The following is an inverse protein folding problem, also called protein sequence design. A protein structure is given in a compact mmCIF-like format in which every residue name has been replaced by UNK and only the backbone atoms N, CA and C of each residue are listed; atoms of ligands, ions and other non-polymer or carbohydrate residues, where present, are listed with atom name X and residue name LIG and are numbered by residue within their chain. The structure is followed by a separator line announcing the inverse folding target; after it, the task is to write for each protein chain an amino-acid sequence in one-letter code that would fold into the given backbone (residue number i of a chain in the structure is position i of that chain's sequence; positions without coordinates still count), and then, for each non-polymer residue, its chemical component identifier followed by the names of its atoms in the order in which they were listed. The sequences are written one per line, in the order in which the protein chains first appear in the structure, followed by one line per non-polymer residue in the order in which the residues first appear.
data_IF_818097409744
#
_entry.id   IF_818097409744
#
_cell.length_a   1.000
_cell.length_b   1.000
_cell.length_c   1.000
_cell.angle_alpha   90.00
_cell.angle_beta   90.00
_cell.angle_gamma   90.00
#
_symmetry.space_group_name_H-M   'P 1'
#
loop_
_entity.id
_entity.type
_entity.pdbx_description
1 polymer ?
#
# COMPACT_ATOMS: atom_id res chain seq x y z
N UNK A 1 12.20 -11.44 36.84
CA UNK A 1 12.70 -10.16 36.39
C UNK A 1 11.21 -9.73 35.71
N UNK A 2 10.58 -8.71 35.60
CA UNK A 2 9.43 -8.10 35.18
C UNK A 2 10.17 -7.90 33.61
N UNK A 3 9.02 -8.25 32.94
CA UNK A 3 9.39 -7.85 30.77
C UNK A 3 9.38 -6.89 30.87
N UNK A 4 8.79 -5.76 31.44
CA UNK A 4 8.83 -4.46 31.25
C UNK A 4 9.85 -3.78 31.96
N UNK A 5 10.77 -4.15 33.07
CA UNK A 5 11.81 -4.06 33.23
C UNK A 5 12.93 -3.42 32.42
N UNK A 6 12.79 -4.67 30.74
CA UNK A 6 13.69 -4.06 29.80
C UNK A 6 13.15 -3.05 28.73
N UNK A 7 11.94 -2.95 28.60
CA UNK A 7 11.55 -1.98 27.68
C UNK A 7 11.93 -0.87 28.39
N UNK A 8 11.32 -0.45 30.28
CA UNK A 8 12.77 0.67 30.68
C UNK A 8 13.61 1.10 31.03
N UNK A 9 14.54 -0.22 31.01
CA UNK A 9 15.63 -0.10 30.73
C UNK A 9 16.21 0.43 28.71
N UNK A 10 15.93 -0.05 27.86
CA UNK A 10 15.99 1.01 26.66
C UNK A 10 15.48 2.64 26.14
N UNK A 11 15.76 3.19 27.43
CA UNK A 11 15.33 4.59 26.69
C UNK A 11 16.16 4.93 25.61
N UNK A 12 16.71 4.65 25.22
CA UNK A 12 17.45 5.21 23.97
C UNK A 12 18.69 4.34 22.98
N UNK A 13 18.26 2.80 23.13
CA UNK A 13 19.41 2.09 22.27
C UNK A 13 18.88 1.80 20.78
N UNK A 14 19.00 2.41 20.02
CA UNK A 14 19.03 2.48 18.36
C UNK A 14 19.45 1.30 17.90
N UNK A 15 20.05 -0.05 18.44
CA UNK A 15 20.27 -0.77 17.91
C UNK A 15 19.48 -2.51 18.86
N UNK A 16 19.09 -3.04 17.80
CA UNK A 16 17.95 -4.34 18.61
C UNK A 16 16.85 -4.99 18.14
N UNK A 17 16.31 -3.76 17.57
CA UNK A 17 15.31 -3.84 17.30
C UNK A 17 14.79 -4.89 15.76
N UNK A 18 15.90 -4.76 14.85
CA UNK A 18 15.65 -6.01 13.45
C UNK A 18 15.84 -7.28 14.64
N UNK A 19 16.82 -7.87 15.12
CA UNK A 19 16.90 -8.63 16.11
C UNK A 19 15.92 -8.98 16.92
N UNK A 20 14.81 -8.10 17.68
CA UNK A 20 13.59 -9.04 18.24
C UNK A 20 12.52 -8.81 17.53
N UNK A 21 12.33 -7.90 16.51
CA UNK A 21 10.82 -8.17 15.89
C UNK A 21 11.22 -9.03 14.76
N UNK A 22 12.41 -9.04 13.72
CA UNK A 22 11.91 -9.83 12.93
C UNK A 22 13.23 -11.12 13.03
N UNK A 23 13.72 -11.39 14.01
CA UNK A 23 14.74 -12.36 13.83
C UNK A 23 14.52 -13.53 14.71
N UNK A 24 14.11 -12.92 15.81
CA UNK A 24 13.67 -13.73 17.55
C UNK A 24 12.09 -13.79 17.76
N UNK A 25 11.04 -14.37 17.91
CA UNK A 25 9.98 -14.73 18.40
C UNK A 25 10.04 -13.81 19.84
N UNK A 26 9.34 -12.97 20.19
CA UNK A 26 9.02 -11.87 21.48
C UNK A 26 8.83 -12.78 22.52
N UNK A 27 8.82 -12.17 23.61
CA UNK A 27 8.29 -13.18 24.53
C UNK A 27 7.17 -12.79 24.66
N UNK A 28 5.76 -13.24 25.11
CA UNK A 28 4.18 -12.95 25.31
C UNK A 28 4.19 -11.29 26.06
N UNK A 29 4.86 -11.26 26.73
CA UNK A 29 4.86 -9.85 28.14
C UNK A 29 5.31 -8.90 27.05
N UNK A 30 6.09 -8.76 26.00
CA UNK A 30 6.65 -8.01 25.59
C UNK A 30 5.15 -7.59 24.29
N UNK A 31 5.30 -8.22 23.84
CA UNK A 31 3.64 -7.96 23.36
C UNK A 31 2.52 -6.98 23.62
N UNK A 32 2.23 -7.02 24.98
CA UNK A 32 1.41 -6.20 25.66
C UNK A 32 2.18 -4.69 25.96
N UNK A 33 2.94 -4.53 26.43
CA UNK A 33 3.77 -3.40 26.74
C UNK A 33 4.37 -3.09 25.20
N UNK A 34 4.96 -3.88 24.60
CA UNK A 34 5.14 -2.53 23.20
C UNK A 34 4.23 -1.55 22.23
N UNK A 35 2.94 -2.04 22.55
CA UNK A 35 2.47 -0.99 21.88
C UNK A 35 2.32 0.28 22.27
N UNK A 36 2.19 0.24 23.57
CA UNK A 36 1.73 1.90 24.53
C UNK A 36 3.00 2.59 24.68
N UNK A 37 4.30 1.51 24.49
CA UNK A 37 5.66 2.01 24.66
C UNK A 37 6.07 2.92 23.29
N UNK A 38 6.04 2.17 21.92
CA UNK A 38 6.19 3.11 20.80
C UNK A 38 5.62 4.04 20.59
N UNK A 39 3.76 4.04 21.20
CA UNK A 39 3.29 4.75 21.10
C UNK A 39 3.80 6.18 21.84
N UNK A 40 4.17 5.53 22.48
CA UNK A 40 4.96 6.92 23.50
C UNK A 40 6.47 7.60 22.35
N UNK A 41 7.26 7.21 22.13
CA UNK A 41 8.36 6.90 21.25
C UNK A 41 8.05 7.94 20.35
N UNK A 42 6.86 7.17 19.24
CA UNK A 42 6.75 7.64 17.99
C UNK A 42 5.93 9.40 18.23
N UNK A 43 4.86 9.40 19.26
CA UNK A 43 4.68 11.04 19.74
C UNK A 43 6.10 11.46 20.41
N UNK A 44 6.85 11.69 20.76
CA UNK A 44 8.05 12.22 21.20
C UNK A 44 8.51 12.64 19.93
N UNK A 45 8.88 12.03 19.11
CA UNK A 45 9.34 12.14 17.61
C UNK A 45 8.61 12.98 16.59
N UNK A 46 7.31 13.12 16.97
CA UNK A 46 6.54 14.14 16.00
C UNK A 46 6.42 15.15 16.64
N UNK A 47 6.57 15.48 18.00
CA UNK A 47 6.71 16.64 18.85
C UNK A 47 7.84 17.48 18.14
N UNK A 48 8.93 16.64 17.35
CA UNK A 48 10.08 17.51 17.10
C UNK A 48 10.52 17.38 15.60
N UNK A 49 10.09 16.25 14.74
CA UNK A 49 10.30 15.67 13.62
C UNK A 49 9.10 16.46 12.23
N UNK A 50 7.90 16.85 12.92
CA UNK A 50 6.56 17.33 12.60
C UNK A 50 6.91 18.93 11.99
N UNK A 51 7.46 19.39 11.59
CA UNK A 51 7.94 20.42 10.99
C UNK A 51 8.86 20.36 9.21
N UNK A 52 7.73 21.72 8.83
CA UNK A 52 8.32 22.01 7.24
C UNK A 52 10.17 22.61 7.61
N UNK A 53 11.17 22.19 6.54
CA UNK A 53 12.59 22.93 6.55
C UNK A 53 12.32 24.53 6.18
N UNK A 54 13.29 25.20 7.50
CA UNK A 54 13.69 26.23 7.22
C UNK A 54 14.10 26.66 5.39
N UNK A 55 14.56 27.67 5.24
CA UNK A 55 14.76 27.83 4.03
C UNK A 55 16.83 27.44 3.88
N UNK A 56 16.99 27.65 4.72
CA UNK A 56 18.38 27.60 4.69
C UNK A 56 19.13 26.04 4.89
N UNK A 57 18.25 25.52 5.70
CA UNK A 57 17.61 23.87 5.89
C UNK A 57 18.01 23.08 4.34
N UNK A 58 16.62 23.49 4.40
CA UNK A 58 16.76 23.13 3.19
C UNK A 58 17.74 23.17 1.80
N UNK A 59 18.43 24.25 1.58
CA UNK A 59 19.69 24.45 0.37
C UNK A 59 20.85 23.50 1.27
N UNK A 60 21.05 23.05 2.80
CA UNK A 60 21.95 22.44 3.17
C UNK A 60 21.79 21.19 2.90
N UNK A 61 20.20 20.63 3.07
CA UNK A 61 19.94 19.38 2.48
C UNK A 61 20.56 18.96 1.11
N UNK A 62 20.03 20.12 0.02
CA UNK A 62 20.10 20.30 -1.48
C UNK A 62 21.74 19.81 -1.62
N UNK A 63 22.43 20.85 -1.08
CA UNK A 63 24.10 20.61 -1.41
C UNK A 63 24.39 19.45 -0.87
N UNK A 64 23.86 18.99 0.47
CA UNK A 64 24.61 17.67 0.84
C UNK A 64 23.81 16.57 -0.04
N UNK A 65 22.51 16.61 -0.29
CA UNK A 65 22.25 15.60 -1.47
C UNK A 65 23.33 15.43 -3.12
N UNK A 66 23.35 16.52 -3.43
CA UNK A 66 24.41 16.73 -4.85
C UNK A 66 25.86 16.80 -4.45
N UNK A 67 26.34 16.09 -3.34
CA UNK A 67 27.40 16.12 -3.27
C UNK A 67 27.46 14.36 -3.18
N UNK A 68 28.91 14.10 -3.72
CA UNK A 68 29.39 12.98 -3.73
C UNK A 68 28.80 12.20 -2.48
N UNK A 69 29.65 12.56 -1.50
CA UNK A 69 29.03 11.75 -0.29
C UNK A 69 27.73 11.65 -0.01
N UNK A 70 26.65 12.35 -0.49
CA UNK A 70 25.32 12.31 0.03
C UNK A 70 24.88 11.51 -1.09
N UNK A 71 25.62 11.50 -2.30
CA UNK A 71 24.71 10.44 -3.57
C UNK A 71 25.36 9.25 -3.06
N UNK A 72 26.59 8.57 -2.46
CA UNK A 72 27.24 7.37 -2.15
C UNK A 72 26.20 7.05 -0.72
N UNK A 73 26.01 7.39 0.24
CA UNK A 73 25.40 7.40 1.21
C UNK A 73 23.73 7.13 1.09
N UNK A 74 23.34 7.58 0.02
CA UNK A 74 21.57 7.39 0.40
C UNK A 74 21.98 6.24 -0.86
N UNK A 75 23.04 6.14 -1.64
CA UNK A 75 22.31 4.58 -2.45
C UNK A 75 22.72 3.39 -1.62
N UNK A 76 23.76 3.69 -0.51
CA UNK A 76 23.90 2.65 0.22
C UNK A 76 22.87 2.26 1.33
N UNK A 77 22.33 3.64 2.05
CA UNK A 77 20.81 2.85 2.65
C UNK A 77 20.19 2.71 1.70
N UNK A 78 19.70 2.60 0.71
CA UNK A 78 18.54 1.89 -0.44
C UNK A 78 19.09 0.88 -0.35
N UNK A 79 20.50 0.47 -0.51
CA UNK A 79 20.59 -1.13 -0.68
C UNK A 79 20.89 -2.17 0.67
N UNK A 80 20.96 -1.13 1.93
CA UNK A 80 20.64 -1.93 3.09
C UNK A 80 19.59 -1.72 3.39
N UNK A 81 18.35 -1.01 2.96
CA UNK A 81 17.04 -0.75 3.16
C UNK A 81 15.93 -2.73 2.18
N UNK A 82 16.80 -2.28 1.23
CA UNK A 82 16.18 -3.28 0.09
C UNK A 82 16.61 -4.76 0.85
N UNK A 83 18.05 -4.97 0.97
CA UNK A 83 18.16 -5.93 1.78
C UNK A 83 18.10 -6.76 2.95
N UNK A 84 17.52 -5.63 4.06
CA UNK A 84 16.98 -5.92 4.93
C UNK A 84 15.50 -6.13 4.87
N UNK A 85 15.06 -5.65 3.35
CA UNK A 85 13.37 -6.39 3.51
C UNK A 85 13.06 -7.74 2.72
N UNK A 86 14.33 -7.48 1.59
CA UNK A 86 14.05 -8.95 1.25
C UNK A 86 14.31 -10.31 1.89
N UNK A 87 14.94 -10.23 3.13
CA UNK A 87 15.39 -10.98 4.08
C UNK A 87 14.07 -11.27 4.19
N UNK A 88 13.04 -11.01 4.84
CA UNK A 88 11.88 -10.78 5.56
C UNK A 88 10.15 -11.07 4.27
N UNK A 89 10.61 -10.73 3.25
CA UNK A 89 9.59 -10.10 2.23
C UNK A 89 8.85 -11.81 2.75
N UNK A 90 9.56 -13.11 2.54
CA UNK A 90 8.27 -14.40 2.71
C UNK A 90 7.73 -14.49 3.86
N UNK A 91 7.64 -13.57 4.72
CA UNK A 91 6.61 -13.27 5.74
C UNK A 91 5.20 -12.09 5.68
N UNK A 92 5.36 -11.54 4.79
CA UNK A 92 4.70 -10.75 4.33
C UNK A 92 3.14 -11.10 4.15
N UNK A 93 1.91 -10.52 4.42
CA UNK A 93 0.91 -10.76 4.29
C UNK A 93 0.25 -10.80 2.82
N UNK A 94 -0.74 -10.78 2.27
CA UNK A 94 -1.44 -10.07 0.85
C UNK A 94 -1.99 -9.16 0.99
N UNK A 95 -1.51 -8.06 0.50
CA UNK A 95 -1.98 -6.65 -0.06
C UNK A 95 -0.61 -5.63 1.11
N UNK A 96 0.19 -6.02 1.91
CA UNK A 96 1.30 -5.60 2.15
C UNK A 96 2.67 -6.54 2.20
N UNK A 97 2.35 -7.32 1.00
CA UNK A 97 3.42 -7.90 1.05
C UNK A 97 4.85 -7.49 0.19
N UNK A 98 5.49 -8.05 -0.79
CA UNK A 98 6.59 -7.79 -1.03
C UNK A 98 6.34 -7.41 -2.34
N UNK A 99 5.31 -7.43 -2.94
CA UNK A 99 5.27 -6.79 -4.05
C UNK A 99 4.30 -5.18 -3.86
N UNK A 100 3.55 -5.19 -2.47
CA UNK A 100 3.01 -3.47 -2.18
C UNK A 100 4.31 -2.56 -1.83
N UNK A 101 4.80 -3.48 -0.93
CA UNK A 101 6.01 -2.45 -0.19
C UNK A 101 6.89 -2.02 -0.81
N UNK A 102 7.80 -3.28 -1.32
CA UNK A 102 9.03 -3.79 -2.25
C UNK A 102 8.80 -2.95 -3.82
N UNK A 103 8.05 -3.23 -4.40
CA UNK A 103 7.97 -3.25 -6.03
C UNK A 103 6.98 -1.62 -6.14
N UNK A 104 5.57 -1.97 -5.91
CA UNK A 104 4.52 -0.87 -6.29
C UNK A 104 4.38 0.04 -5.84
N UNK A 105 4.49 0.59 -4.32
CA UNK A 105 4.33 1.80 -3.61
C UNK A 105 6.13 2.67 -4.25
N UNK A 106 7.41 1.65 -4.17
CA UNK A 106 8.41 2.66 -4.59
C UNK A 106 8.23 3.20 -5.88
N UNK A 107 7.86 2.39 -7.18
CA UNK A 107 7.65 2.72 -8.30
C UNK A 107 6.51 3.56 -8.37
N UNK A 108 5.63 3.56 -7.94
CA UNK A 108 4.30 5.09 -8.00
C UNK A 108 5.52 6.03 -7.43
N UNK A 109 5.92 6.28 -6.66
CA UNK A 109 6.99 7.25 -6.08
C UNK A 109 7.70 7.86 -6.73
N UNK A 110 8.37 6.76 -7.55
CA UNK A 110 9.37 7.18 -8.80
C UNK A 110 8.70 7.75 -9.26
N UNK A 111 7.92 7.21 -10.11
CA UNK A 111 6.87 7.71 -10.68
C UNK A 111 6.05 9.49 -10.84
N UNK A 112 5.92 9.57 -9.55
CA UNK A 112 5.26 10.65 -9.17
C UNK A 112 6.31 11.81 -9.08
N UNK A 113 7.73 11.45 -8.63
CA UNK A 113 8.88 12.04 -8.42
C UNK A 113 9.19 12.69 -9.60
N UNK A 114 9.16 12.06 -11.23
CA UNK A 114 9.39 12.11 -12.62
C UNK A 114 8.26 13.16 -12.82
N UNK A 115 6.78 12.77 -12.45
CA UNK A 115 5.88 13.73 -12.86
C UNK A 115 5.86 15.04 -12.48
N UNK A 116 6.37 15.22 -11.05
CA UNK A 116 5.87 16.89 -10.74
C UNK A 116 7.49 17.47 -10.51
N UNK A 117 8.50 17.03 -11.47
CA UNK A 117 9.84 17.05 -11.56
C UNK A 117 10.59 17.55 -10.07
N UNK A 118 10.51 16.87 -9.15
CA UNK A 118 11.06 16.68 -7.59
C UNK A 118 12.74 16.49 -8.22
N UNK A 119 13.03 17.69 -7.43
CA UNK A 119 14.63 18.17 -7.06
C UNK A 119 15.08 18.04 -5.77
N UNK A 120 16.48 18.07 -5.59
CA UNK A 120 17.06 18.02 -4.56
C UNK A 120 16.95 16.89 -3.81
N UNK A 121 17.32 17.22 -2.08
CA UNK A 121 17.05 15.75 -1.36
C UNK A 121 15.44 16.19 -1.26
N UNK A 122 14.28 16.63 -1.62
CA UNK A 122 13.14 15.36 -1.43
C UNK A 122 12.85 14.52 -2.58
N UNK A 123 13.88 14.00 -3.27
CA UNK A 123 13.93 12.82 -3.75
C UNK A 123 13.93 11.71 -3.31
N UNK A 124 14.24 11.73 -1.73
CA UNK A 124 14.40 10.73 -0.65
C UNK A 124 12.94 9.96 -0.77
N UNK A 125 11.91 11.20 -0.93
CA UNK A 125 10.53 10.06 -0.72
C UNK A 125 10.49 8.81 -1.37
N UNK A 126 11.29 8.66 -2.37
CA UNK A 126 10.97 7.25 -3.20
C UNK A 126 11.80 6.17 -2.18
N UNK A 127 12.98 6.57 -0.85
CA UNK A 127 13.23 5.94 0.05
C UNK A 127 12.30 5.52 0.72
N UNK A 128 11.67 6.91 1.21
CA UNK A 128 10.52 6.37 2.16
C UNK A 128 9.15 5.93 2.07
N UNK A 129 8.78 5.73 0.09
CA UNK A 129 7.87 4.37 0.15
C UNK A 129 8.37 3.41 0.05
N UNK A 130 10.03 2.82 0.25
CA UNK A 130 10.56 1.54 0.53
C UNK A 130 10.35 1.21 2.02
N UNK A 131 10.75 2.22 2.83
CA UNK A 131 10.39 1.99 4.23
C UNK A 131 8.92 1.76 5.07
N UNK A 132 8.09 2.37 4.37
CA UNK A 132 6.68 2.96 4.76
C UNK A 132 6.45 1.47 5.92
N UNK A 133 5.88 0.22 4.78
CA UNK A 133 5.84 -1.18 5.52
C UNK A 133 6.54 -1.77 6.09
N UNK A 134 7.74 -1.48 6.41
CA UNK A 134 9.06 -2.48 6.68
C UNK A 134 8.36 -2.93 7.81
N UNK A 135 7.43 -2.09 9.24
CA UNK A 135 7.25 -3.10 9.78
C UNK A 135 5.72 -3.98 10.11
N UNK A 136 5.40 -4.14 8.89
CA UNK A 136 4.42 -5.26 8.71
C UNK A 136 4.29 -6.32 9.17
N UNK A 137 5.53 -7.11 8.15
CA UNK A 137 5.84 -8.01 8.30
C UNK A 137 6.65 -8.82 10.33
N UNK A 138 6.74 -7.66 10.94
CA UNK A 138 7.15 -7.39 12.42
C UNK A 138 6.13 -7.67 12.87
N UNK A 139 5.06 -6.99 12.75
CA UNK A 139 3.53 -6.69 12.86
C UNK A 139 2.73 -8.61 13.18
N UNK A 140 3.19 -9.13 12.35
CA UNK A 140 2.30 -10.57 11.56
C UNK A 140 3.06 -11.51 12.68
N UNK A 141 4.41 -11.54 12.45
CA UNK A 141 5.28 -12.49 13.63
C UNK A 141 5.04 -12.34 14.48
N UNK A 142 4.59 -10.84 15.17
CA UNK A 142 4.41 -10.61 16.36
C UNK A 142 2.86 -10.95 17.05
N UNK A 143 1.72 -11.02 16.08
CA UNK A 143 0.36 -10.68 16.30
C UNK A 143 -0.23 -11.55 15.50
N UNK A 144 0.18 -12.65 14.65
CA UNK A 144 -0.19 -13.33 14.15
C UNK A 144 -1.35 -13.09 13.16
N UNK A 145 -1.62 -11.37 12.25
CA UNK A 145 -2.75 -10.59 11.56
C UNK A 145 -1.93 -9.07 11.82
N UNK A 146 -2.72 -8.57 10.88
CA UNK A 146 -2.78 -6.77 10.99
C UNK A 146 -3.16 -6.56 12.17
N UNK A 147 -2.61 -6.04 13.27
CA UNK A 147 -3.19 -5.75 14.64
C UNK A 147 -4.08 -4.03 13.99
N UNK A 148 -5.01 -4.14 15.09
CA UNK A 148 -5.52 -2.47 14.82
C UNK A 148 -4.96 -1.51 15.12
N UNK A 149 -4.43 -0.69 14.18
CA UNK A 149 -4.11 0.51 13.53
C UNK A 149 -2.98 1.51 13.70
N UNK A 150 -1.74 1.71 12.71
CA UNK A 150 -0.71 2.52 12.82
C UNK A 150 0.75 2.08 13.74
N UNK A 151 0.38 0.60 14.26
CA UNK A 151 1.75 -0.12 14.74
C UNK A 151 2.53 -0.61 13.94
N UNK A 152 1.73 -1.49 12.95
CA UNK A 152 2.80 -1.16 11.85
C UNK A 152 4.20 -0.06 11.23
N UNK A 153 3.55 1.18 11.12
CA UNK A 153 4.24 2.30 11.02
C UNK A 153 4.95 2.31 11.94
N UNK A 154 4.70 2.54 13.53
CA UNK A 154 5.69 2.13 14.53
C UNK A 154 7.29 1.50 14.37
N UNK A 155 6.48 0.37 14.07
CA UNK A 155 7.69 -0.83 13.83
C UNK A 155 8.77 -0.38 12.79
N UNK A 156 8.10 0.32 11.74
CA UNK A 156 8.92 0.78 10.21
C UNK A 156 9.69 1.82 10.82
N UNK A 157 9.72 2.69 11.56
CA UNK A 157 10.01 3.78 12.29
C UNK A 157 11.30 3.14 13.34
N UNK A 158 10.63 2.33 14.23
CA UNK A 158 12.01 1.89 14.81
C UNK A 158 12.92 0.79 14.23
N UNK A 159 12.75 0.54 13.14
CA UNK A 159 13.53 -0.52 12.44
C UNK A 159 14.38 0.86 11.10
N UNK A 160 13.54 1.12 10.89
CA UNK A 160 14.46 2.58 9.85
C UNK A 160 15.10 3.17 10.77
N UNK A 161 14.99 3.62 12.00
CA UNK A 161 15.96 4.57 12.90
C UNK A 161 16.95 3.70 12.84
N UNK A 162 17.04 2.47 13.60
CA UNK A 162 17.96 1.18 14.04
C UNK A 162 19.13 1.41 12.43
N UNK A 163 18.63 0.85 11.13
CA UNK A 163 19.49 1.53 9.71
C UNK A 163 19.82 2.35 9.88
N UNK A 164 19.06 3.25 9.81
CA UNK A 164 20.03 4.75 9.55
C UNK A 164 20.80 5.23 10.10
N UNK A 165 20.62 4.74 11.74
CA UNK A 165 22.06 4.82 12.48
C UNK A 165 23.23 4.78 12.12
N UNK A 166 23.40 3.55 11.18
CA UNK A 166 24.82 3.14 10.65
C UNK A 166 25.19 3.69 9.53
N UNK A 167 24.83 5.13 9.41
CA UNK A 167 24.93 6.21 8.25
C UNK A 167 25.22 7.44 8.59
N UNK A 168 26.21 8.12 8.34
CA UNK A 168 26.43 9.32 8.16
C UNK A 168 25.26 10.52 7.10
N UNK A 169 24.48 10.59 7.85
CA UNK A 169 22.78 11.44 7.33
C UNK A 169 23.07 12.75 8.20
N UNK A 170 22.35 13.70 7.32
CA UNK A 170 21.95 14.98 7.94
C UNK A 170 20.78 14.59 8.83
N UNK A 171 21.18 15.28 10.30
CA UNK A 171 19.64 14.70 11.05
C UNK A 171 18.48 15.11 10.58
N UNK A 172 17.98 16.17 10.09
CA UNK A 172 16.79 16.75 9.57
C UNK A 172 16.57 15.90 8.62
N UNK A 173 17.51 15.23 7.55
CA UNK A 173 17.13 14.12 6.23
C UNK A 173 16.79 12.81 6.73
N UNK A 174 17.24 12.18 8.32
CA UNK A 174 16.92 10.99 8.29
C UNK A 174 15.73 11.51 9.52
N UNK A 175 15.36 12.62 9.68
CA UNK A 175 13.83 12.78 10.64
C UNK A 175 12.95 12.77 9.19
N UNK A 176 13.01 13.42 8.05
CA UNK A 176 11.97 13.12 6.96
C UNK A 176 12.31 11.77 6.39
N UNK A 177 13.08 10.72 6.62
CA UNK A 177 12.26 9.98 6.01
C UNK A 177 11.93 9.04 7.42
N UNK A 178 12.00 8.87 8.11
CA UNK A 178 11.39 8.55 9.80
C UNK A 178 9.98 8.81 9.46
N UNK A 179 9.78 10.24 9.25
CA UNK A 179 8.25 10.85 9.19
C UNK A 179 7.70 10.33 8.55
N UNK A 180 7.93 9.87 7.62
CA UNK A 180 7.40 8.86 6.16
C UNK A 180 6.82 7.21 6.46
N UNK A 181 7.86 6.76 7.40
CA UNK A 181 7.04 5.77 8.23
C UNK A 181 5.96 6.18 9.02
N UNK A 182 6.13 6.65 9.96
CA UNK A 182 5.21 7.24 10.79
C UNK A 182 3.63 7.60 10.54
N UNK A 183 4.09 8.38 9.25
CA UNK A 183 2.52 9.30 8.78
C UNK A 183 1.89 8.77 7.45
N UNK A 184 2.49 7.96 6.85
CA UNK A 184 2.16 7.51 5.81
C UNK A 184 0.72 6.87 6.03
N UNK A 185 -0.18 6.21 7.24
CA UNK A 185 -0.85 5.74 7.27
C UNK A 185 -2.56 7.00 7.82
N UNK A 186 -1.23 8.28 8.12
CA UNK A 186 -2.21 9.32 8.86
C UNK A 186 -2.87 10.15 7.21
N UNK A 187 -1.65 9.98 6.04
CA UNK A 187 -1.86 10.98 5.35
C UNK A 187 -1.07 12.02 5.39
N UNK A 188 -1.01 12.88 4.28
CA UNK A 188 -0.26 13.93 4.27
C UNK A 188 -1.16 15.11 3.53
N UNK A 189 -0.87 16.69 4.29
CA UNK A 189 -1.61 17.41 3.96
C UNK A 189 -0.35 18.57 2.97
N UNK A 190 -1.06 19.61 2.51
CA UNK A 190 -0.17 20.43 1.33
C UNK A 190 0.55 21.08 1.84
N UNK A 191 0.71 21.83 3.31
CA UNK A 191 1.89 22.30 3.98
C UNK A 191 3.36 20.72 4.27
N UNK A 192 2.80 19.71 4.34
CA UNK A 192 3.90 18.45 4.47
C UNK A 192 5.02 18.38 3.67
N UNK A 193 6.12 17.99 4.45
CA UNK A 193 7.65 17.73 3.41
C UNK A 193 7.10 16.76 2.37
N UNK A 194 7.72 16.86 1.31
CA UNK A 194 7.47 16.78 -0.33
C UNK A 194 8.20 15.17 -0.03
N UNK A 195 8.82 14.42 0.66
CA UNK A 195 9.35 13.14 1.35
C UNK A 195 7.85 12.42 1.40
N UNK A 196 7.44 12.88 2.60
CA UNK A 196 6.20 12.30 3.07
C UNK A 196 4.78 12.44 1.94
N UNK A 197 5.05 13.32 1.13
CA UNK A 197 3.87 13.69 0.10
C UNK A 197 4.05 12.15 -1.30
N UNK A 198 5.58 12.47 -1.16
CA UNK A 198 5.59 11.29 -2.47
C UNK A 198 5.53 9.64 -1.87
N UNK A 199 6.02 9.11 -0.83
CA UNK A 199 5.37 7.55 -0.30
C UNK A 199 4.18 7.89 0.23
N UNK A 200 3.01 8.61 0.82
CA UNK A 200 1.57 8.78 0.79
C UNK A 200 0.71 8.73 -0.25
N UNK A 201 1.07 9.48 -1.23
CA UNK A 201 0.17 9.25 -2.34
C UNK A 201 0.57 8.01 -3.07
N UNK A 202 1.77 7.62 -3.25
CA UNK A 202 2.10 6.33 -3.63
C UNK A 202 1.67 5.09 -3.11
N UNK A 203 1.60 5.30 -1.95
CA UNK A 203 0.45 4.03 -0.89
C UNK A 203 -0.82 4.49 -1.25
N UNK A 204 -1.52 5.36 -1.16
CA UNK A 204 -2.94 5.38 -1.03
C UNK A 204 -3.38 4.96 -2.55
N UNK A 205 -2.41 5.26 -4.14
CA UNK A 205 -2.64 4.75 -5.38
C UNK A 205 -3.03 3.18 -5.18
N UNK A 206 -2.67 2.72 -4.60
CA UNK A 206 -2.34 1.21 -4.22
C UNK A 206 -4.19 0.73 -3.70
N UNK A 207 -4.86 1.52 -3.53
CA UNK A 207 -6.30 2.00 -3.13
C UNK A 207 -7.16 2.13 -4.09
N UNK A 208 -6.39 2.09 -5.74
CA UNK A 208 -6.78 2.86 -6.93
C UNK A 208 -6.39 1.59 -7.76
N UNK A 209 -7.84 1.31 -9.06
CA UNK A 209 -6.75 0.40 -9.95
C UNK A 209 -6.86 -1.35 -9.58
N UNK A 210 -6.15 -1.61 -9.95
CA UNK A 210 -6.39 -3.16 -10.26
C UNK A 210 -5.40 -4.34 -8.56
N UNK A 211 -4.89 -3.43 -8.76
CA UNK A 211 -3.67 -4.00 -7.17
C UNK A 211 -5.00 -4.02 -5.84
N UNK A 212 -5.90 -3.04 -5.97
CA UNK A 212 -7.39 -2.98 -4.80
C UNK A 212 -7.57 -5.27 -4.71
N UNK A 213 -7.78 -5.39 -6.39
CA UNK A 213 -8.18 -6.69 -5.97
C UNK A 213 -7.84 -7.79 -5.06
N UNK A 214 -5.98 -7.91 -4.89
CA UNK A 214 -5.62 -8.55 -4.43
C UNK A 214 -6.22 -7.83 -2.60
N UNK A 215 -6.89 -6.91 -2.63
CA UNK A 215 -7.01 -6.55 -1.26
C UNK A 215 -8.60 -7.30 -0.45
N UNK A 216 -9.23 -7.93 -1.80
CA UNK A 216 -10.55 -8.53 -1.40
C UNK A 216 -10.56 -9.66 -0.55
N UNK A 217 -9.51 -10.54 -1.06
CA UNK A 217 -9.48 -11.81 0.52
C UNK A 217 -8.55 -11.68 1.47
N UNK A 218 -8.06 -9.92 1.62
CA UNK A 218 -7.07 -9.62 2.53
C UNK A 218 -7.39 -9.86 3.80
N UNK A 219 -8.57 -9.26 4.43
CA UNK A 219 -9.05 -8.35 5.51
C UNK A 219 -9.85 -9.83 6.23
N UNK A 220 -8.96 -10.17 7.14
CA UNK A 220 -9.90 -11.32 8.30
C UNK A 220 -11.05 -10.63 8.95
N UNK A 221 -12.14 -11.65 8.95
CA UNK A 221 -13.08 -11.12 9.73
C UNK A 221 -13.40 -10.48 10.78
N UNK A 222 -13.88 -9.21 11.32
CA UNK A 222 -13.38 -8.59 12.61
C UNK A 222 -14.38 -9.15 13.57
N UNK A 223 -14.77 -8.75 14.85
CA UNK A 223 -15.08 -9.05 15.58
C UNK A 223 -16.80 -9.17 15.63
N UNK A 224 -17.24 -8.08 15.07
CA UNK A 224 -18.76 -7.82 13.78
C UNK A 224 -18.82 -8.43 12.98
N UNK A 225 -18.29 -9.29 12.62
CA UNK A 225 -18.73 -10.60 11.53
C UNK A 225 -18.20 -9.54 10.01
N UNK A 226 -17.87 -8.31 10.14
CA UNK A 226 -18.05 -7.72 8.69
C UNK A 226 -16.54 -8.64 8.23
N UNK A 227 -16.71 -7.94 6.78
CA UNK A 227 -15.65 -9.07 5.39
C UNK A 227 -15.92 -9.98 5.78
N UNK A 228 -16.59 -10.67 6.02
CA UNK A 228 -17.24 -12.54 5.90
C UNK A 228 -17.36 -12.98 4.86
N UNK A 229 -17.78 -11.82 3.97
CA UNK A 229 -18.10 -12.34 2.28
C UNK A 229 -17.48 -11.51 1.57
N UNK A 230 -17.54 -12.17 0.43
CA UNK A 230 -16.84 -10.78 -0.91
C UNK A 230 -17.72 -9.77 -1.47
N UNK A 231 -19.36 -10.34 -1.50
CA UNK A 231 -19.91 -9.76 -2.00
C UNK A 231 -21.26 -10.00 -1.39
N UNK A 232 -21.64 -8.71 0.00
CA UNK A 232 -22.66 -8.39 -0.08
C UNK A 232 -22.85 -9.41 1.24
N UNK A 233 -24.38 -8.98 1.78
CA UNK A 233 -24.48 -9.92 3.14
C UNK A 233 -25.09 -11.59 2.88
N UNK A 234 -24.79 -12.89 3.34
CA UNK A 234 -24.75 -13.81 3.41
C UNK A 234 -26.39 -14.11 4.24
N UNK A 235 -27.27 -14.90 3.49
CA UNK A 235 -28.36 -15.19 3.59
C UNK A 235 -28.57 -15.94 5.28
N UNK A 236 -28.76 -15.35 5.94
CA UNK A 236 -29.29 -16.16 7.67
C UNK A 236 -28.03 -15.21 8.53
N UNK A 237 -27.03 -14.69 8.03
CA UNK A 237 -26.28 -14.26 8.48
C UNK A 237 -26.62 -12.58 9.25
N UNK A 238 -25.52 -12.19 10.10
CA UNK A 238 -26.57 -10.14 10.49
C UNK A 238 -25.41 -9.56 9.56
N UNK A 239 -26.37 -8.44 9.22
CA UNK A 239 -25.94 -7.50 8.33
C UNK A 239 -24.34 -7.29 8.50
N UNK A 240 -23.61 -7.12 7.73
CA UNK A 240 -22.38 -6.65 7.59
C UNK A 240 -21.24 -6.27 6.46
N UNK A 241 -20.40 -5.63 6.48
CA UNK A 241 -19.89 -4.77 5.39
C UNK A 241 -18.83 -5.78 4.72
N UNK A 242 -19.24 -6.51 3.13
CA UNK A 242 -18.48 -7.18 2.51
C UNK A 242 -17.23 -6.51 2.20
N UNK A 243 -16.36 -7.40 1.43
CA UNK A 243 -14.81 -6.80 0.75
C UNK A 243 -15.20 -5.73 0.06
N UNK A 244 -15.98 -5.81 -1.04
CA UNK A 244 -16.45 -4.99 -2.08
C UNK A 244 -16.86 -3.50 -1.50
N UNK A 245 -17.88 -3.29 -0.32
CA UNK A 245 -18.26 -2.59 0.37
C UNK A 245 -16.81 -1.45 0.93
N UNK A 246 -15.90 -2.38 1.22
CA UNK A 246 -14.58 -1.75 1.76
C UNK A 246 -14.14 -0.85 0.44
N UNK A 247 -13.44 -1.88 -0.49
CA UNK A 247 -13.25 -1.42 -1.96
C UNK A 247 -13.88 -0.50 -2.26
N UNK A 248 -15.45 0.05 -2.60
CA UNK A 248 -16.14 1.09 -2.24
C UNK A 248 -15.88 2.56 -1.68
N UNK A 249 -15.88 2.08 -0.62
CA UNK A 249 -15.10 3.50 0.71
C UNK A 249 -14.53 3.59 0.06
N UNK A 250 -13.18 3.21 -0.33
CA UNK A 250 -11.85 3.49 -1.19
C UNK A 250 -11.65 4.47 -2.06
N UNK A 251 -12.60 3.93 -2.93
CA UNK A 251 -13.08 4.36 -4.41
C UNK A 251 -13.94 5.79 -3.92
N UNK A 252 -14.49 5.56 -3.26
CA UNK A 252 -15.29 7.18 -3.10
C UNK A 252 -14.72 7.91 -2.60
N UNK A 253 -13.81 7.23 -1.26
CA UNK A 253 -13.14 8.42 -0.01
C UNK A 253 -11.46 8.39 -0.62
N UNK A 254 -11.69 8.59 -1.75
CA UNK A 254 -9.61 9.12 -2.19
C UNK A 254 -9.27 9.59 -0.88
N UNK A 255 -8.18 9.52 -0.11
CA UNK A 255 -7.51 10.26 -0.03
C UNK A 255 -7.10 11.01 -0.60
N UNK A 256 -7.29 12.32 -0.14
CA UNK A 256 -6.28 13.30 -1.29
C UNK A 256 -4.43 12.71 -0.84
N UNK A 257 -3.81 12.55 -2.41
CA UNK A 257 -2.59 12.69 -2.12
C UNK A 257 -2.07 14.24 -2.64
N UNK A 258 -1.56 14.63 -1.60
CA UNK A 258 -1.03 16.27 -1.70
C UNK A 258 -0.26 16.20 -3.01
N UNK A 259 -1.02 17.27 -3.94
CA UNK A 259 -0.56 17.81 -4.93
C UNK A 259 0.58 16.63 -6.00
N UNK A 260 -0.31 15.91 -6.80
CA UNK A 260 0.24 15.03 -8.27
C UNK A 260 -0.55 15.07 -9.45
N UNK A 261 -0.30 15.33 -10.49
CA UNK A 261 -0.37 15.52 -11.77
C UNK A 261 -0.75 14.46 -12.76
N UNK A 262 -0.89 13.61 -12.02
CA UNK A 262 -1.36 12.27 -12.74
C UNK A 262 -2.67 11.70 -12.77
N UNK A 263 -2.90 12.66 -13.45
CA UNK A 263 -4.73 13.13 -13.04
C UNK A 263 -5.51 11.95 -14.41
N UNK A 264 -4.44 11.81 -15.33
CA UNK A 264 -5.35 10.91 -16.57
C UNK A 264 -4.96 9.45 -16.39
N UNK A 265 -3.58 9.01 -15.61
CA UNK A 265 -3.12 7.91 -14.75
C UNK A 265 -4.61 7.16 -14.17
N UNK A 266 -4.56 8.13 -12.80
CA UNK A 266 -5.54 8.30 -11.87
C UNK A 266 -6.70 8.08 -12.64
N UNK A 267 -7.25 8.84 -13.28
CA UNK A 267 -8.46 8.84 -13.90
C UNK A 267 -9.17 7.48 -14.51
N UNK A 268 -7.63 6.69 -15.24
CA UNK A 268 -8.16 5.71 -15.97
C UNK A 268 -7.96 4.05 -14.32
N UNK A 269 -7.23 4.22 -13.52
CA UNK A 269 -7.47 3.56 -12.76
C UNK A 269 -8.40 3.54 -12.03
N UNK A 270 -8.96 4.68 -11.66
CA UNK A 270 -10.50 4.65 -11.21
C UNK A 270 -11.65 4.41 -11.84
N UNK A 271 -11.63 4.45 -12.95
CA UNK A 271 -12.63 3.81 -14.17
C UNK A 271 -12.29 2.41 -14.15
N UNK A 272 -10.99 1.73 -14.05
CA UNK A 272 -11.06 0.46 -14.08
C UNK A 272 -11.97 -0.44 -12.92
N UNK A 273 -11.36 0.53 -11.74
CA UNK A 273 -11.71 0.14 -10.56
C UNK A 273 -12.99 0.23 -10.44
N UNK A 274 -13.82 1.12 -10.98
CA UNK A 274 -15.54 0.88 -11.41
C UNK A 274 -15.64 -0.02 -12.18
N UNK A 275 -14.97 -0.12 -13.34
CA UNK A 275 -15.73 -1.37 -14.19
C UNK A 275 -15.42 -2.75 -13.32
N UNK A 276 -14.47 -2.53 -12.44
CA UNK A 276 -13.90 -4.19 -11.75
C UNK A 276 -15.29 -4.51 -10.83
N UNK A 277 -15.98 -3.39 -9.98
CA UNK A 277 -16.75 -3.36 -9.15
C UNK A 277 -18.21 -3.69 -9.90
N UNK A 278 -18.58 -3.44 -10.76
CA UNK A 278 -19.90 -3.26 -11.47
C UNK A 278 -19.78 -5.09 -12.18
N UNK A 279 -18.50 -5.44 -12.54
CA UNK A 279 -18.21 -7.08 -13.11
C UNK A 279 -18.53 -7.95 -12.02
N UNK A 280 -18.31 -7.67 -10.81
CA UNK A 280 -18.04 -8.58 -10.08
C UNK A 280 -19.44 -8.59 -9.32
N UNK A 281 -20.77 -8.22 -9.59
CA UNK A 281 -21.78 -7.80 -8.49
C UNK A 281 -23.35 -7.73 -9.57
N UNK A 282 -24.33 -8.39 -9.67
CA UNK A 282 -25.66 -8.10 -10.54
C UNK A 282 -25.97 -6.77 -10.81
N UNK A 283 -26.72 -6.06 -11.41
CA UNK A 283 -26.60 -4.88 -11.96
C UNK A 283 -27.73 -4.13 -10.74
N UNK A 284 -28.21 -5.38 -9.76
CA UNK A 284 -29.60 -5.03 -8.87
C UNK A 284 -28.70 -4.41 -7.73
N UNK A 285 -27.78 -5.09 -7.59
CA UNK A 285 -26.23 -4.43 -6.35
C UNK A 285 -26.24 -3.53 -6.43
N UNK A 286 -25.35 -2.92 -8.05
CA UNK A 286 -24.63 -2.18 -8.43
C UNK A 286 -25.60 -1.12 -7.88
N UNK A 287 -26.59 -0.91 -9.22
CA UNK A 287 -27.28 0.11 -8.75
C UNK A 287 -28.14 0.11 -6.91
N UNK A 288 -27.78 -0.42 -6.37
CA UNK A 288 -28.38 0.23 -5.03
C UNK A 288 -26.70 0.85 -4.42
N UNK A 289 -25.54 -0.08 -4.47
CA UNK A 289 -24.21 0.72 -4.18
C UNK A 289 -23.93 1.90 -4.42
N UNK A 290 -24.11 2.20 -6.05
CA UNK A 290 -24.28 3.47 -6.91
C UNK A 290 -25.44 3.96 -7.16
N UNK A 291 -26.18 4.26 -5.97
CA UNK A 291 -28.01 5.11 -6.29
C UNK A 291 -27.85 6.13 -6.39
N UNK A 292 -26.51 7.28 -6.12
CA UNK A 292 -26.25 8.42 -6.13
C UNK A 292 -25.78 8.77 -8.07
N UNK A 293 -25.17 7.42 -8.62
CA UNK A 293 -24.97 7.56 -10.07
C UNK A 293 -25.90 7.51 -11.05
N UNK A 294 -27.41 6.58 -10.57
CA UNK A 294 -28.73 6.38 -10.64
C UNK A 294 -29.53 7.52 -10.90
N UNK A 295 -30.07 7.39 -12.78
CA UNK A 295 -30.72 8.89 -12.58
C UNK A 295 -32.11 9.24 -11.92
N UNK A 296 -32.34 8.11 -10.88
CA UNK A 296 -33.36 8.34 -9.97
C UNK A 296 -32.64 8.92 -8.26
N UNK A 297 -31.09 9.28 -8.45
CA UNK A 297 -30.65 9.81 -7.42
C UNK A 297 -30.91 10.91 -7.39
N UNK A 298 -31.67 11.90 -7.18
CA UNK A 298 -31.54 13.64 -7.05
C UNK A 298 -32.42 13.50 -5.56
N UNK A 299 -31.43 12.94 -4.72
CA UNK A 299 -31.97 12.96 -3.05
C UNK A 299 -31.70 11.85 -2.62
N UNK A 300 -31.08 10.67 -2.92
CA UNK A 300 -30.52 9.43 -2.43
C UNK A 300 -29.05 9.79 -1.47
N UNK A 301 -28.97 9.23 -0.23
CA UNK A 301 -27.88 9.91 0.85
C UNK A 301 -27.18 8.75 0.18
N UNK A 302 -25.82 9.34 0.05
CA UNK A 302 -24.61 8.06 -0.40
C UNK A 302 -24.84 7.30 0.50
N UNK A 303 -24.29 5.98 0.38
CA UNK A 303 -24.22 4.82 1.14
C UNK A 303 -22.56 5.30 1.61
N UNK A 304 -22.69 5.87 3.06
CA UNK A 304 -21.30 5.53 3.78
C UNK A 304 -20.19 6.60 2.97
N UNK A 305 -20.14 7.59 2.33
CA UNK A 305 -19.31 8.36 2.02
C UNK A 305 -19.65 9.71 0.97
N UNK A 306 -18.44 10.16 -0.04
CA UNK A 306 -18.80 11.27 -0.42
C UNK A 306 -19.27 10.90 -1.92
N UNK A 307 -20.18 11.50 -2.64
CA UNK A 307 -21.04 11.23 -4.10
C UNK A 307 -19.51 11.44 -4.94
N UNK A 308 -19.87 10.65 -5.92
CA UNK A 308 -19.30 10.25 -7.14
C UNK A 308 -19.87 11.42 -8.39
N UNK A 309 -18.55 11.56 -9.24
CA UNK A 309 -19.04 12.42 -10.27
C UNK A 309 -19.18 11.67 -11.32
N UNK A 310 -20.48 12.21 -12.47
CA UNK A 310 -20.87 11.78 -13.32
C UNK A 310 -20.39 11.42 -13.95
N UNK A 311 -19.02 12.28 -14.60
CA UNK A 311 -17.65 11.63 -14.88
C UNK A 311 -17.32 10.42 -15.32
N UNK A 312 -17.35 9.38 -13.84
CA UNK A 312 -17.56 8.08 -13.89
C UNK A 312 -18.45 6.87 -15.06
N UNK A 313 -19.32 7.82 -15.44
CA UNK A 313 -19.91 6.72 -16.03
C UNK A 313 -19.74 7.30 -18.25
N UNK A 314 -18.65 8.01 -17.88
CA UNK A 314 -18.46 8.28 -19.21
C UNK A 314 -19.83 8.75 -20.44
N UNK A 315 -20.30 9.54 -19.88
CA UNK A 315 -21.30 9.69 -21.05
C UNK A 315 -22.37 8.77 -21.22
N UNK A 316 -22.88 7.87 -20.25
CA UNK A 316 -23.16 6.48 -20.30
C UNK A 316 -24.61 6.68 -19.03
N UNK A 317 -25.70 6.06 -18.97
CA UNK A 317 -26.24 5.94 -17.94
C UNK A 317 -25.62 4.65 -16.78
N UNK A 318 -26.10 4.23 -15.37
CA UNK A 318 -25.62 3.31 -15.11
C UNK A 318 -25.80 1.90 -15.48
N UNK A 319 -26.54 1.73 -16.46
CA UNK A 319 -27.39 0.66 -16.77
C UNK A 319 -26.01 -0.18 -17.99
N UNK A 320 -26.18 0.92 -18.77
CA UNK A 320 -25.27 1.17 -20.39
C UNK A 320 -23.77 0.70 -19.59
N UNK A 321 -23.65 1.88 -18.63
CA UNK A 321 -22.02 1.09 -18.16
C UNK A 321 -21.51 -0.17 -17.63
N UNK A 322 -22.80 -0.43 -16.59
CA UNK A 322 -23.21 -2.11 -16.29
C UNK A 322 -23.05 -2.84 -17.03
N UNK A 323 -23.86 -2.92 -18.44
CA UNK A 323 -23.73 -3.60 -19.58
C UNK A 323 -22.48 -3.40 -19.81
N UNK A 324 -21.67 -2.58 -20.07
CA UNK A 324 -20.00 -2.77 -20.62
C UNK A 324 -19.08 -3.06 -20.08
N UNK A 325 -19.07 -2.83 -18.67
CA UNK A 325 -18.52 -3.63 -17.72
C UNK A 325 -18.52 -4.90 -18.29
N UNK A 326 -19.43 -5.53 -18.37
CA UNK A 326 -20.05 -6.76 -17.71
C UNK A 326 -19.57 -7.55 -19.46
N UNK A 327 -19.62 -6.82 -20.38
CA UNK A 327 -19.11 -7.11 -21.74
C UNK A 327 -17.60 -7.36 -21.88
N UNK A 328 -16.94 -6.58 -21.15
CA UNK A 328 -15.72 -6.58 -20.87
C UNK A 328 -15.01 -7.63 -20.31
N UNK A 329 -15.91 -8.51 -19.47
CA UNK A 329 -15.55 -9.29 -18.28
C UNK A 329 -15.23 -11.18 -19.02
N UNK A 330 -13.86 -10.72 -18.81
CA UNK A 330 -13.37 -12.09 -19.45
C UNK A 330 -14.05 -13.72 -19.57
N UNK A 331 -14.23 -14.34 -20.26
CA UNK A 331 -14.46 -15.59 -19.63
C UNK A 331 -13.25 -16.16 -19.07
N UNK A 332 -13.85 -17.18 -18.20
CA UNK A 332 -12.82 -17.47 -17.25
C UNK A 332 -13.05 -19.30 -16.85
N UNK A 333 -12.60 -19.89 -16.13
CA UNK A 333 -12.42 -21.18 -16.52
C UNK A 333 -13.01 -21.62 -14.85
N UNK A 334 -12.74 -21.68 -13.98
CA UNK A 334 -13.74 -21.66 -13.03
C UNK A 334 -13.26 -20.39 -11.55
N UNK A 335 -13.71 -20.36 -11.08
CA UNK A 335 -13.06 -18.86 -10.03
C UNK A 335 -12.34 -19.83 -8.56
N UNK A 336 -12.24 -20.51 -8.15
CA UNK A 336 -11.46 -21.24 -7.84
C UNK A 336 -9.59 -20.81 -8.60
N UNK A 337 -9.49 -21.29 -9.46
CA UNK A 337 -8.30 -21.16 -10.70
C UNK A 337 -7.76 -20.21 -10.82
N UNK A 338 -9.36 -18.84 -11.51
CA UNK A 338 -8.39 -17.58 -10.89
C UNK A 338 -8.10 -16.65 -10.21
N UNK A 339 -8.94 -17.22 -8.91
CA UNK A 339 -8.11 -16.58 -7.79
C UNK A 339 -6.96 -17.27 -6.98
N UNK A 340 -6.68 -18.32 -7.57
CA UNK A 340 -5.41 -18.89 -7.36
C UNK A 340 -4.35 -18.04 -8.25
N UNK A 341 -4.50 -17.89 -9.55
CA UNK A 341 -3.70 -17.10 -10.48
C UNK A 341 -3.05 -15.67 -10.16
N UNK A 342 -4.57 -15.08 -9.48
CA UNK A 342 -4.13 -13.77 -9.09
C UNK A 342 -3.51 -13.79 -7.75
N UNK A 343 -3.73 -15.03 -6.91
CA UNK A 343 -2.95 -14.99 -5.82
C UNK A 343 -1.22 -15.55 -5.97
N UNK A 344 -1.00 -15.99 -7.29
CA UNK A 344 -0.07 -16.26 -7.59
C UNK A 344 0.85 -15.35 -8.43
N UNK A 345 0.80 -14.42 -8.58
CA UNK A 345 1.31 -13.42 -8.95
C UNK A 345 2.41 -13.40 -8.26
N UNK A 346 3.42 -12.74 -9.12
CA UNK A 346 4.94 -12.68 -8.45
C UNK A 346 5.38 -11.60 -7.15
N UNK A 347 5.40 -12.67 -5.74
CA UNK A 347 5.66 -12.06 -4.79
C UNK A 347 4.87 -11.30 -3.99
N UNK A 348 3.67 -11.80 -4.10
CA UNK A 348 1.97 -11.95 -3.76
C UNK A 348 2.46 -12.63 -2.82
N UNK A 349 2.53 -12.71 -1.35
CA UNK A 349 2.60 -14.21 -0.09
C UNK A 349 1.83 -14.41 0.70
N UNK A 350 0.76 -15.22 0.02
CA UNK A 350 -0.10 -15.80 0.41
C UNK A 350 0.17 -16.57 1.26
N UNK A 351 0.56 -16.87 2.25
CA UNK A 351 0.62 -17.50 3.36
C UNK A 351 -0.36 -18.78 3.43
N UNK A 352 -0.24 -20.64 3.83
CA UNK A 352 -1.48 -21.15 3.50
C UNK A 352 -2.74 -20.92 4.05
N UNK A 353 -2.97 -20.01 4.57
CA UNK A 353 -3.69 -19.45 6.07
C UNK A 353 -4.51 -18.73 5.59
N UNK A 354 -3.81 -17.30 4.66
CA UNK A 354 -4.36 -16.87 3.77
C UNK A 354 -5.17 -17.42 2.68
N UNK A 355 -4.68 -18.46 2.24
CA UNK A 355 -5.33 -19.13 0.85
C UNK A 355 -6.46 -20.02 1.19
N UNK A 356 -6.15 -20.12 2.49
CA UNK A 356 -7.56 -20.68 3.12
C UNK A 356 -8.74 -20.07 3.09
N UNK A 357 -8.57 -18.82 3.75
CA UNK A 357 -9.33 -17.42 4.00
C UNK A 357 -10.00 -17.28 2.69
N UNK A 358 -9.49 -17.26 1.92
CA UNK A 358 -9.68 -16.57 0.78
C UNK A 358 -10.65 -17.56 -0.12
N UNK A 359 -10.40 -18.92 -0.07
CA UNK A 359 -10.81 -20.07 -0.92
C UNK A 359 -12.31 -20.31 -0.30
N UNK A 360 -12.32 -20.26 1.25
CA UNK A 360 -13.07 -20.38 2.44
C UNK A 360 -14.52 -19.24 2.15
N UNK A 361 -13.86 -17.89 1.67
CA UNK A 361 -14.83 -17.01 1.40
C UNK A 361 -15.62 -17.06 -0.24
N UNK A 362 -14.82 -17.61 -0.61
CA UNK A 362 -15.15 -18.05 -2.32
C UNK A 362 -16.19 -19.18 -2.38
N UNK A 363 -15.93 -20.22 -1.69
CA UNK A 363 -16.55 -21.61 -1.19
C UNK A 363 -18.18 -21.11 -0.92
N UNK A 364 -18.09 -19.76 -0.17
CA UNK A 364 -19.68 -18.90 0.60
C UNK A 364 -20.51 -18.22 -0.67
N UNK A 365 -19.96 -18.52 -1.42
CA UNK A 365 -21.16 -17.75 -2.81
C UNK A 365 -22.06 -18.66 -3.09
N UNK A 366 -22.98 -18.23 -3.97
CA UNK A 366 -23.59 -19.27 -5.06
C UNK A 366 -22.79 -19.05 -6.38
N UNK A 367 -23.08 -19.75 -7.42
CA UNK A 367 -22.61 -20.41 -8.47
C UNK A 367 -22.77 -18.93 -9.21
N UNK A 368 -23.85 -18.21 -9.56
CA UNK A 368 -23.91 -16.66 -10.24
C UNK A 368 -22.53 -15.84 -10.07
N UNK A 369 -22.55 -15.84 -8.42
CA UNK A 369 -21.86 -14.65 -7.87
C UNK A 369 -20.20 -15.28 -7.74
N UNK A 370 -20.02 -16.87 -7.96
CA UNK A 370 -18.78 -17.60 -7.93
C UNK A 370 -18.19 -17.24 -9.86
N UNK A 371 -19.19 -17.06 -10.63
CA UNK A 371 -19.12 -17.40 -11.90
C UNK A 371 -18.62 -15.77 -12.09
N UNK A 372 -19.24 -14.61 -11.72
CA UNK A 372 -19.35 -12.88 -11.77
C UNK A 372 -18.14 -13.05 -11.33
N UNK A 373 -17.57 -13.42 -10.31
CA UNK A 373 -15.74 -13.18 -9.33
C UNK A 373 -14.89 -14.31 -10.38
N UNK A 374 -14.96 -14.99 -10.66
CA UNK A 374 -14.17 -15.60 -11.76
C UNK A 374 -13.43 -14.47 -12.79
N UNK A 375 -14.29 -14.01 -13.56
CA UNK A 375 -14.48 -13.38 -14.65
C UNK A 375 -13.64 -11.82 -14.28
N UNK A 376 -14.21 -11.46 -13.12
CA UNK A 376 -13.76 -9.84 -12.31
C UNK A 376 -11.65 -10.83 -11.85
N UNK A 377 -11.66 -11.84 -11.22
CA UNK A 377 -10.07 -12.03 -10.76
C UNK A 377 -9.32 -12.48 -12.34
N UNK A 378 -9.84 -12.96 -13.04
CA UNK A 378 -9.18 -12.59 -14.33
C UNK A 378 -8.75 -11.20 -14.77
N UNK A 379 -9.66 -10.38 -14.83
CA UNK A 379 -9.91 -9.48 -15.32
C UNK A 379 -8.69 -8.11 -14.83
N UNK A 380 -8.50 -8.32 -13.14
CA UNK A 380 -7.56 -7.90 -12.28
C UNK A 380 -6.18 -8.79 -13.05
N UNK A 381 -6.18 -10.18 -12.82
CA UNK A 381 -4.79 -10.35 -13.34
C UNK A 381 -4.12 -9.96 -14.29
N UNK A 382 -4.74 -9.99 -15.35
CA UNK A 382 -4.55 -9.71 -16.78
C UNK A 382 -4.21 -7.86 -16.32
N UNK A 383 -4.61 -6.94 -15.60
CA UNK A 383 -3.88 -5.50 -15.32
C UNK A 383 -3.02 -5.39 -14.47
N UNK A 384 -2.80 -6.69 -13.60
CA UNK A 384 -1.63 -6.53 -13.09
C UNK A 384 -0.37 -7.02 -14.00
N UNK A 385 -0.92 -8.03 -14.89
CA UNK A 385 0.41 -8.20 -15.74
C UNK A 385 1.03 -6.99 -16.43
N UNK A 386 -0.47 -6.35 -17.17
CA UNK A 386 -0.11 -5.40 -18.04
C UNK A 386 0.65 -4.10 -17.47
N UNK A 387 0.28 -3.71 -15.69
CA UNK A 387 0.60 -2.75 -15.15
C UNK A 387 2.37 -3.10 -14.79
N UNK A 388 2.55 -4.06 -14.98
CA UNK A 388 3.77 -4.60 -14.06
C UNK A 388 5.02 -4.40 -15.52
N UNK A 389 4.80 -5.07 -16.35
CA UNK A 389 5.24 -4.72 -18.04
C UNK A 389 5.39 -3.27 -18.31
N UNK A 390 4.68 -2.32 -17.54
CA UNK A 390 4.88 -0.65 -18.36
C UNK A 390 5.76 -0.15 -16.82
N UNK A 391 5.48 -0.21 -15.70
CA UNK A 391 6.58 -0.21 -14.39
C UNK A 391 7.99 -0.47 -14.78
N UNK A 392 8.06 -1.82 -15.42
CA UNK A 392 9.25 -2.34 -15.67
C UNK A 392 9.90 -1.45 -17.18
N UNK A 393 9.24 -1.50 -18.14
CA UNK A 393 9.46 -0.09 -18.96
C UNK A 393 10.10 1.07 -18.48
N UNK A 394 8.89 1.82 -17.53
CA UNK A 394 9.35 2.78 -16.85
C UNK A 394 10.93 2.94 -16.10
N UNK A 395 11.05 1.66 -15.29
CA UNK A 395 11.98 1.67 -14.34
C UNK A 395 13.38 1.71 -15.26
N UNK A 396 13.00 0.75 -15.95
CA UNK A 396 14.07 0.91 -17.27
C UNK A 396 14.53 2.04 -18.07
N UNK A 397 13.64 2.90 -18.53
CA UNK A 397 14.19 4.29 -18.88
C UNK A 397 14.15 4.99 -18.15
N UNK A 398 13.75 4.70 -16.74
CA UNK A 398 14.18 5.74 -15.24
C UNK A 398 15.45 5.52 -15.38
N UNK A 399 16.12 4.67 -15.12
CA UNK A 399 17.71 4.33 -14.66
C UNK A 399 18.53 4.76 -15.94
N UNK A 400 18.21 4.71 -16.96
CA UNK A 400 18.93 5.40 -18.39
C UNK A 400 18.90 7.11 -17.91
N UNK A 401 18.28 7.95 -17.63
CA UNK A 401 17.39 8.97 -17.95
C UNK A 401 18.53 9.45 -16.52
N UNK A 402 18.28 9.03 -15.59
CA UNK A 402 18.37 9.26 -13.88
C UNK A 402 20.08 8.25 -13.61
N UNK A 403 20.94 8.20 -14.39
CA UNK A 403 21.96 7.68 -13.80
C UNK A 403 23.05 8.45 -13.13
N UNK A 404 22.84 9.42 -13.25
CA UNK A 404 23.63 10.46 -12.43
C UNK A 404 22.94 10.59 -10.79
N UNK A 405 21.51 10.59 -10.43
CA UNK A 405 21.58 10.26 -9.36
C UNK A 405 21.15 9.06 -8.99
N UNK A 406 22.26 8.88 -7.97
CA UNK A 406 22.94 7.41 -7.13
C UNK A 406 21.25 6.65 -6.71
N UNK A 407 21.24 7.52 -5.62
CA UNK A 407 19.65 6.62 -4.91
C UNK A 407 18.53 6.57 -5.91
N UNK A 408 18.31 7.32 -6.92
CA UNK A 408 17.38 6.52 -7.55
C UNK A 408 18.01 5.52 -8.57
N UNK A 409 18.74 5.60 -8.88
CA UNK A 409 19.42 4.89 -10.02
C UNK A 409 19.87 3.32 -9.45
N UNK A 410 19.87 3.62 -8.12
CA UNK A 410 20.01 1.80 -7.46
C UNK A 410 18.95 1.55 -6.94
N UNK A 411 17.42 2.68 -6.32
CA UNK A 411 16.06 2.02 -6.34
C UNK A 411 15.91 1.21 -7.80
N UNK A 412 15.91 2.00 -8.58
CA UNK A 412 15.51 1.20 -9.69
C UNK A 412 16.22 0.50 -10.35
N UNK A 413 17.84 0.14 -10.35
CA UNK A 413 17.87 -1.13 -10.67
C UNK A 413 17.64 -2.54 -9.48
N UNK A 414 17.79 -1.92 -7.98
CA UNK A 414 16.98 -3.38 -7.37
C UNK A 414 15.57 -3.45 -7.92
N UNK A 415 15.16 -2.70 -7.91
CA UNK A 415 13.51 -3.01 -8.46
C UNK A 415 13.57 -3.61 -9.93
N UNK A 416 14.36 -3.56 -10.84
CA UNK A 416 14.19 -4.15 -12.08
C UNK A 416 15.19 -5.56 -12.14
N UNK A 417 15.87 -5.68 -10.94
CA UNK A 417 16.73 -6.61 -11.28
C UNK A 417 16.45 -8.14 -9.88
N UNK A 418 15.32 -7.66 -9.25
CA UNK A 418 14.62 -8.36 -8.33
C UNK A 418 13.03 -9.79 -9.10
N UNK A 419 13.22 -9.90 -10.26
CA UNK A 419 13.02 -10.50 -11.02
C UNK A 419 10.99 -10.37 -10.85
N UNK A 420 10.50 -9.40 -11.03
CA UNK A 420 9.21 -8.80 -10.89
C UNK A 420 8.77 -9.27 -12.41
N UNK A 421 9.10 -9.78 -13.39
CA UNK A 421 8.88 -10.12 -14.74
C UNK A 421 9.20 -12.02 -14.55
N UNK A 422 7.56 -12.10 -14.79
CA UNK A 422 7.68 -13.40 -15.75
C UNK A 422 8.79 -14.45 -15.66
N UNK A 423 8.50 -15.39 -15.02
CA UNK A 423 8.49 -16.91 -15.53
C UNK A 423 7.14 -17.15 -16.70
N UNK A 424 8.22 -16.77 -18.25
CA UNK A 424 7.51 -16.97 -19.16
C UNK A 424 7.21 -18.12 -19.39
#
# INVERSE_FOLDING_TARGET
MNPTEHLLRFPALVHGWRELLLDTPPAPELRAAFADWSKAVARDFLARADRPPASAEHAELDRWYASATGQQTLAAVTVALWRQMSAHADHAMPAHDARHAMLKVPTASLEHLMAERVEGHARIGALGALLHDHGRWAEERLFGGPAASVLHARMSFLLGRELLAGFELPPLLADQLLLTALRHTSGAEPQDPMPLKLTVSADRDQLFGHEIALRLCHHAPNERGEYRSLVGELPGEAPGLSALDRIEFFFRNRLPGPLFALDAQVAARRAWLFDFLLMAEPFTASRARFADLAADGQGAPAHQGRRLPASLLDGLDLAERHARATALRPAATDPETELAALLDLPRVAPSPAYRALAMGRLARLDDAARERLAGAFRFAADACHADDARQLTFLRALRQREAADAPVAALAGLLINAGWGAAG
#
